data_IF_590542520310
#
_entry.id   IF_590542520310
#
_cell.length_a   1.000
_cell.length_b   1.000
_cell.length_c   1.000
_cell.angle_alpha   90.00
_cell.angle_beta   90.00
_cell.angle_gamma   90.00
#
_symmetry.space_group_name_H-M   'P 1'
#
loop_
_entity.id
_entity.type
_entity.pdbx_description
1 polymer ?
#
# COMPACT_ATOMS: atom_id res chain seq x y z
N UNK A 1 15.84 -2.35 -19.16
CA UNK A 1 14.57 -2.53 -18.99
C UNK A 1 14.14 -1.19 -17.74
N UNK A 2 14.40 -0.24 -17.29
CA UNK A 2 13.89 0.39 -16.30
C UNK A 2 12.71 0.99 -16.19
N UNK A 3 11.39 0.30 -15.81
CA UNK A 3 9.86 0.39 -16.12
C UNK A 3 9.34 -0.10 -14.62
N UNK A 4 9.87 0.80 -13.57
CA UNK A 4 8.43 0.32 -12.60
C UNK A 4 7.18 0.72 -13.37
N UNK A 5 6.44 -0.29 -13.18
CA UNK A 5 5.46 -0.17 -13.62
C UNK A 5 4.55 -0.20 -12.16
N UNK A 6 3.41 1.57 -12.41
CA UNK A 6 2.73 1.51 -10.75
C UNK A 6 1.41 2.10 -11.70
N UNK A 7 0.60 1.49 -11.15
CA UNK A 7 -1.34 1.99 -11.98
C UNK A 7 -1.96 1.47 -10.57
N UNK A 8 -2.06 2.61 -10.05
CA UNK A 8 -3.61 3.19 -10.00
C UNK A 8 -3.94 4.42 -9.38
N UNK A 9 -4.53 5.38 -10.44
CA UNK A 9 -5.07 6.67 -10.42
C UNK A 9 -6.28 6.51 -9.71
N UNK A 10 -6.44 7.43 -8.77
CA UNK A 10 -8.45 7.43 -8.22
C UNK A 10 -8.64 8.46 -9.53
N UNK A 11 -9.94 8.03 -10.12
CA UNK A 11 -10.41 9.16 -11.02
C UNK A 11 -11.44 9.81 -10.41
N UNK A 12 -11.94 11.09 -10.47
CA UNK A 12 -12.98 11.49 -10.51
C UNK A 12 -14.36 10.83 -11.17
N UNK A 13 -15.00 10.32 -9.96
CA UNK A 13 -16.44 9.58 -10.20
C UNK A 13 -17.30 10.26 -11.28
N UNK A 14 -16.74 9.56 -12.70
CA UNK A 14 -18.05 9.86 -13.86
C UNK A 14 -18.18 8.72 -15.02
N UNK A 15 -17.30 7.42 -14.64
CA UNK A 15 -16.93 6.56 -15.81
C UNK A 15 -16.77 5.57 -14.82
N UNK A 16 -17.66 4.46 -14.20
CA UNK A 16 -17.79 3.37 -13.72
C UNK A 16 -18.02 2.43 -14.78
N UNK A 17 -16.86 1.95 -15.81
CA UNK A 17 -17.10 -0.05 -16.06
C UNK A 17 -15.96 -0.69 -15.87
N UNK A 18 -15.56 -0.65 -14.33
CA UNK A 18 -14.49 -1.72 -14.13
C UNK A 18 -14.70 -2.73 -13.33
N UNK A 19 -15.09 -3.73 -13.24
CA UNK A 19 -15.46 -5.15 -12.64
C UNK A 19 -15.13 -5.72 -11.64
N UNK A 20 -14.35 -4.94 -10.75
CA UNK A 20 -13.97 -4.78 -9.44
C UNK A 20 -15.17 -4.24 -8.35
N UNK A 21 -15.70 -4.92 -7.92
CA UNK A 21 -17.19 -4.97 -6.80
C UNK A 21 -16.64 -4.17 -5.64
N UNK A 22 -15.34 -3.65 -5.88
CA UNK A 22 -14.86 -2.59 -4.79
C UNK A 22 -13.94 -2.00 -5.19
N UNK A 23 -14.23 -0.89 -6.35
CA UNK A 23 -13.40 0.55 -6.12
C UNK A 23 -13.46 0.99 -4.88
N UNK A 24 -12.34 1.57 -4.36
CA UNK A 24 -11.96 2.65 -3.19
C UNK A 24 -12.72 4.06 -3.62
N UNK A 25 -14.32 3.84 -2.86
CA UNK A 25 -14.85 5.19 -2.72
C UNK A 25 -14.04 6.24 -2.60
N UNK A 26 -13.18 7.06 -2.45
CA UNK A 26 -12.47 8.35 -1.84
C UNK A 26 -13.57 9.53 -2.11
N UNK A 27 -13.78 10.16 -1.31
CA UNK A 27 -14.28 11.38 -1.07
C UNK A 27 -12.97 12.25 -2.31
N UNK A 28 -13.83 14.03 -2.96
CA UNK A 28 -12.80 14.29 -4.26
C UNK A 28 -11.18 14.80 -3.52
N UNK A 29 -11.73 15.21 -2.06
CA UNK A 29 -9.85 15.76 -1.53
C UNK A 29 -9.30 14.38 -1.14
N UNK A 30 -9.51 13.73 -0.52
CA UNK A 30 -9.39 12.14 -0.46
C UNK A 30 -8.54 11.54 -1.42
N UNK A 31 -9.54 11.85 -2.69
CA UNK A 31 -8.97 11.20 -4.37
C UNK A 31 -7.10 11.74 -4.36
N UNK A 32 -7.20 13.27 -4.22
CA UNK A 32 -6.31 13.82 -4.55
C UNK A 32 -5.60 13.63 -3.77
N UNK A 33 -5.60 13.67 -2.19
CA UNK A 33 -4.51 13.66 -1.39
C UNK A 33 -3.74 12.45 -1.70
N UNK A 34 -4.32 10.96 -2.05
CA UNK A 34 -4.36 9.50 -2.64
C UNK A 34 -3.68 9.88 -3.84
N UNK A 35 -3.73 10.25 -4.75
CA UNK A 35 -2.48 10.28 -5.91
C UNK A 35 -1.59 11.45 -5.84
N UNK A 36 -1.30 12.22 -4.55
CA UNK A 36 -0.37 13.32 -4.39
C UNK A 36 0.71 12.01 -3.65
N UNK A 37 0.30 11.64 -2.68
CA UNK A 37 0.84 10.50 -2.05
C UNK A 37 1.54 9.52 -2.96
N UNK A 38 0.72 9.57 -3.60
CA UNK A 38 1.35 8.09 -4.92
C UNK A 38 2.42 8.45 -5.07
N UNK A 39 2.18 9.89 -5.70
CA UNK A 39 3.56 10.53 -6.44
C UNK A 39 4.79 10.72 -5.62
N UNK A 40 4.77 10.83 -4.21
CA UNK A 40 6.08 10.87 -3.55
C UNK A 40 6.27 9.61 -3.27
N UNK A 41 5.29 8.72 -3.04
CA UNK A 41 6.27 7.57 -3.08
C UNK A 41 6.65 6.78 -4.65
N UNK A 42 6.17 6.89 -5.57
CA UNK A 42 7.18 6.73 -6.89
C UNK A 42 8.49 7.56 -7.22
N UNK A 43 8.80 8.91 -6.71
CA UNK A 43 9.81 9.51 -6.70
C UNK A 43 9.94 9.18 -5.96
N UNK A 44 10.18 8.64 -4.35
CA UNK A 44 10.85 8.39 -3.22
C UNK A 44 11.95 7.01 -3.98
N UNK A 45 10.61 6.07 -4.24
CA UNK A 45 10.92 4.73 -5.14
C UNK A 45 12.47 5.18 -6.03
N UNK A 46 11.88 6.07 -6.85
CA UNK A 46 13.28 6.05 -7.86
C UNK A 46 13.99 6.46 -7.79
N UNK A 47 14.18 7.92 -6.86
CA UNK A 47 15.71 8.57 -6.41
C UNK A 47 16.53 7.53 -5.93
N UNK A 48 16.19 5.80 -5.03
CA UNK A 48 16.87 5.71 -3.89
C UNK A 48 16.93 3.62 -5.05
N UNK A 49 16.42 3.59 -6.28
CA UNK A 49 16.44 2.75 -7.07
C UNK A 49 17.74 2.52 -8.39
N UNK A 50 18.47 3.06 -7.71
CA UNK A 50 19.79 2.40 -8.28
C UNK A 50 20.12 0.14 -8.38
N UNK A 51 19.04 0.20 -7.27
CA UNK A 51 19.09 -1.26 -6.99
C UNK A 51 17.93 -2.17 -6.90
N UNK A 52 17.25 -2.65 -7.84
CA UNK A 52 15.66 -3.29 -6.96
C UNK A 52 15.54 -4.72 -8.17
N UNK A 53 14.78 -5.17 -7.19
CA UNK A 53 14.71 -6.76 -7.26
C UNK A 53 12.81 -7.11 -7.81
N UNK A 54 12.04 -5.70 -7.55
CA UNK A 54 10.96 -5.38 -7.70
C UNK A 54 10.66 -4.90 -9.34
N UNK A 55 9.33 -4.99 -9.83
CA UNK A 55 9.06 -4.46 -10.92
C UNK A 55 8.26 -3.80 -11.04
N UNK A 56 7.58 -3.83 -9.62
CA UNK A 56 6.05 -2.66 -9.38
C UNK A 56 6.10 -2.97 -8.64
N UNK A 57 4.95 -1.66 -8.03
CA UNK A 57 3.85 -1.69 -6.59
C UNK A 57 2.68 -1.29 -6.96
N UNK A 58 1.39 -1.71 -6.28
CA UNK A 58 0.11 -1.19 -6.19
C UNK A 58 -0.04 -0.83 -4.61
N UNK A 59 -0.33 0.54 -5.11
CA UNK A 59 -0.90 1.25 -3.53
C UNK A 59 -2.38 2.14 -3.46
N UNK A 60 -3.23 1.46 -2.57
CA UNK A 60 -4.60 1.41 -2.42
C UNK A 60 -4.68 2.16 -0.76
N UNK A 61 -5.87 3.58 -1.29
CA UNK A 61 -6.31 4.13 0.02
C UNK A 61 -7.58 4.59 0.08
N UNK A 62 -8.02 3.48 0.82
CA UNK A 62 -9.49 4.10 1.22
C UNK A 62 -10.21 4.10 2.89
N UNK A 63 -11.23 4.53 3.25
CA UNK A 63 -11.85 4.77 4.36
C UNK A 63 -11.79 3.40 5.13
N UNK A 64 -11.26 3.45 6.76
CA UNK A 64 -11.22 2.12 7.61
C UNK A 64 -12.64 1.84 7.79
N UNK A 65 -12.48 0.61 7.82
CA UNK A 65 -13.70 -0.36 8.16
C UNK A 65 -13.19 -1.25 9.28
N UNK A 66 -13.75 -0.62 10.65
CA UNK A 66 -13.04 -0.98 11.77
C UNK A 66 -13.77 -2.22 11.87
N UNK A 67 -14.74 -3.08 11.29
CA UNK A 67 -15.80 -4.22 10.93
C UNK A 67 -15.01 -5.30 10.73
N UNK A 68 -14.47 -5.27 9.46
CA UNK A 68 -13.71 -5.86 8.53
C UNK A 68 -12.40 -6.36 9.16
N UNK A 69 -12.26 -8.08 9.19
CA UNK A 69 -11.43 -9.17 9.45
C UNK A 69 -10.11 -8.50 8.69
N UNK A 70 -8.92 -8.16 9.20
CA UNK A 70 -8.22 -7.66 8.34
C UNK A 70 -7.42 -8.72 7.36
N UNK A 71 -7.32 -10.12 8.09
CA UNK A 71 -7.07 -11.56 7.13
C UNK A 71 -8.13 -12.13 5.75
N UNK A 72 -9.41 -11.55 6.05
CA UNK A 72 -10.17 -11.51 5.27
C UNK A 72 -10.05 -10.22 4.13
N UNK A 73 -9.60 -8.80 4.82
CA UNK A 73 -9.35 -7.87 3.66
C UNK A 73 -8.14 -8.54 2.97
N UNK A 74 -7.23 -8.77 3.73
CA UNK A 74 -5.63 -9.31 2.87
C UNK A 74 -6.25 -10.28 2.20
N UNK A 75 -6.54 -11.73 2.16
CA UNK A 75 -7.08 -12.70 1.65
C UNK A 75 -8.15 -12.37 0.05
N UNK A 76 -8.41 -11.61 0.00
CA UNK A 76 -9.45 -10.64 -1.28
C UNK A 76 -8.37 -9.77 -1.81
N UNK A 77 -7.33 -9.10 -1.17
CA UNK A 77 -6.54 -8.30 -1.72
C UNK A 77 -6.10 -9.45 -2.79
N UNK A 78 -5.38 -9.93 -2.07
CA UNK A 78 -4.47 -11.26 -2.44
C UNK A 78 -4.75 -12.14 -3.44
N UNK A 79 -5.98 -12.54 -3.57
CA UNK A 79 -6.66 -13.38 -4.51
C UNK A 79 -6.36 -15.09 -4.69
N UNK A 80 -6.15 -14.75 -3.73
CA UNK A 80 -5.40 -16.64 -3.14
C UNK A 80 -4.91 -16.79 -1.49
N UNK A 81 -4.64 -17.75 -1.64
CA UNK A 81 -4.42 -18.48 -0.14
C UNK A 81 -2.99 -17.43 0.08
N UNK A 82 -3.35 -16.67 2.06
CA UNK A 82 -1.91 -16.12 1.96
C UNK A 82 -0.98 -17.04 2.13
N UNK A 83 0.34 -16.73 2.94
CA UNK A 83 1.25 -17.71 2.74
C UNK A 83 1.50 -17.98 4.53
N UNK A 84 1.94 -18.84 5.05
CA UNK A 84 2.09 -18.90 6.59
C UNK A 84 2.94 -18.49 6.96
N UNK A 85 3.57 -17.50 6.62
CA UNK A 85 4.90 -16.52 6.80
C UNK A 85 4.12 -15.19 7.43
N UNK A 86 2.54 -15.40 7.02
CA UNK A 86 1.44 -13.89 6.80
C UNK A 86 1.25 -13.91 8.45
N UNK A 87 1.91 -12.33 9.29
CA UNK A 87 1.40 -11.59 10.25
C UNK A 87 0.16 -10.78 10.37
N UNK A 88 -0.17 -10.58 12.03
CA UNK A 88 -0.78 -9.12 12.10
C UNK A 88 0.44 -8.61 13.28
N UNK A 89 1.16 -7.35 12.83
CA UNK A 89 2.18 -7.16 13.80
C UNK A 89 1.46 -6.01 14.27
N UNK A 90 2.34 -6.04 15.70
CA UNK A 90 1.17 -5.10 16.92
C UNK A 90 2.47 -4.08 17.27
N UNK A 91 2.42 -2.82 17.77
CA UNK A 91 3.05 -1.60 18.18
C UNK A 91 4.02 -1.46 17.32
N UNK A 92 4.17 -1.46 15.62
CA UNK A 92 4.98 -0.56 15.03
C UNK A 92 4.74 0.64 15.52
N UNK A 93 5.70 1.52 15.20
CA UNK A 93 5.64 3.41 15.74
C UNK A 93 5.27 3.78 13.84
N UNK A 94 4.26 4.74 13.78
CA UNK A 94 4.36 5.26 12.42
C UNK A 94 5.33 5.36 11.52
N UNK A 95 6.13 6.13 11.94
CA UNK A 95 7.19 6.38 12.07
C UNK A 95 8.32 5.35 11.04
N UNK A 96 8.06 4.36 11.57
CA UNK A 96 8.90 3.15 11.57
C UNK A 96 8.27 1.97 10.20
N UNK A 97 6.86 2.54 9.82
CA UNK A 97 5.66 1.52 8.83
C UNK A 97 6.37 1.37 7.78
N UNK A 98 6.70 2.64 7.21
CA UNK A 98 7.59 2.43 5.35
C UNK A 98 8.68 1.63 5.84
N UNK A 99 9.58 1.54 6.50
CA UNK A 99 10.65 0.45 7.04
C UNK A 99 10.59 -0.93 6.27
N UNK A 100 9.28 -1.05 7.23
CA UNK A 100 8.95 -2.46 6.62
C UNK A 100 8.69 -2.86 5.26
N UNK A 101 7.73 -1.86 4.50
CA UNK A 101 6.94 -1.93 3.00
C UNK A 101 8.38 -1.78 1.99
N UNK A 102 9.48 -0.77 2.24
CA UNK A 102 10.71 -0.82 1.29
C UNK A 102 11.78 -0.82 1.76
N UNK A 103 12.32 -1.35 1.16
CA UNK A 103 14.34 -1.26 1.93
C UNK A 103 14.76 0.30 1.52
N UNK A 104 14.19 1.18 1.51
CA UNK A 104 15.46 2.16 1.13
C UNK A 104 16.68 2.06 2.30
N UNK A 105 18.05 2.14 1.69
CA UNK A 105 19.25 2.07 2.92
C UNK A 105 19.26 3.53 3.72
N UNK A 106 18.17 4.12 3.63
CA UNK A 106 18.07 5.54 4.19
C UNK A 106 16.71 5.84 5.06
N UNK A 107 16.70 5.98 6.35
CA UNK A 107 16.25 6.67 7.38
C UNK A 107 15.19 7.94 6.47
N UNK A 108 15.87 8.52 5.81
CA UNK A 108 15.38 10.03 5.92
C UNK A 108 14.02 9.74 5.18
N UNK A 109 14.62 8.67 3.71
CA UNK A 109 13.66 8.38 3.25
C UNK A 109 12.42 7.50 3.98
N UNK A 110 12.19 7.31 4.85
CA UNK A 110 11.36 6.64 5.64
C UNK A 110 10.27 7.67 6.16
N UNK A 111 10.98 8.27 6.76
CA UNK A 111 10.79 9.62 7.26
C UNK A 111 10.12 10.26 6.26
N UNK A 112 10.23 11.03 5.31
CA UNK A 112 9.58 11.43 3.99
C UNK A 112 8.63 10.90 3.94
N UNK A 113 8.20 9.84 3.94
CA UNK A 113 7.03 9.21 3.59
C UNK A 113 5.85 9.17 4.74
N UNK A 114 6.58 8.50 6.04
CA UNK A 114 5.88 9.08 6.61
C UNK A 114 4.78 10.11 6.97
N UNK A 115 5.53 11.56 6.81
CA UNK A 115 5.47 12.43 7.20
C UNK A 115 4.38 13.24 6.27
N UNK A 116 4.80 12.65 4.83
CA UNK A 116 3.58 13.03 3.64
C UNK A 116 2.64 12.57 3.55
N UNK A 117 2.34 11.19 4.18
CA UNK A 117 1.32 10.23 4.34
C UNK A 117 0.53 11.39 5.62
N UNK A 118 0.83 11.79 6.41
CA UNK A 118 0.22 11.84 7.85
C UNK A 118 -0.17 13.45 7.29
N UNK A 119 0.16 14.58 6.77
CA UNK A 119 -0.03 15.13 5.93
C UNK A 119 -1.03 15.52 4.97
N UNK A 120 -1.15 14.83 3.93
CA UNK A 120 -2.27 14.47 3.09
C UNK A 120 -3.31 14.08 3.83
N UNK A 121 -3.50 12.86 4.81
CA UNK A 121 -4.12 12.33 5.47
C UNK A 121 -4.54 12.91 6.74
N UNK A 122 -4.31 14.43 6.69
CA UNK A 122 -4.55 14.92 8.16
C UNK A 122 -4.80 13.87 9.41
N UNK A 123 -3.12 13.14 9.77
CA UNK A 123 -3.33 12.19 10.69
C UNK A 123 -2.88 12.58 11.78
N UNK A 124 -3.53 11.98 13.25
CA UNK A 124 -3.00 12.57 14.59
C UNK A 124 -1.58 12.91 14.99
N UNK A 125 -0.70 13.57 15.12
CA UNK A 125 0.56 13.30 15.60
C UNK A 125 0.85 12.27 17.02
N UNK A 126 0.14 12.00 17.83
CA UNK A 126 0.24 10.54 18.51
C UNK A 126 -0.63 9.98 17.98
N UNK A 127 -1.37 9.40 16.84
CA UNK A 127 -1.88 8.61 16.38
C UNK A 127 -1.01 7.09 15.40
N UNK A 128 -1.32 6.00 16.33
CA UNK A 128 -0.59 5.04 16.02
C UNK A 128 -1.20 4.05 14.46
N UNK A 129 -0.93 3.11 13.75
CA UNK A 129 -1.63 2.11 13.18
C UNK A 129 -1.74 0.91 13.98
N UNK A 130 -2.78 0.76 14.27
CA UNK A 130 -4.04 0.08 15.38
C UNK A 130 -3.99 -0.98 14.82
N UNK A 131 -3.74 -1.60 13.71
CA UNK A 131 -4.01 -3.21 13.10
C UNK A 131 -2.69 -2.86 11.59
N UNK A 132 -1.81 -3.94 11.89
CA UNK A 132 -0.77 -3.92 10.87
C UNK A 132 -0.77 -5.35 10.36
N UNK A 133 -1.12 -5.81 8.80
CA UNK A 133 -0.82 -7.32 8.39
C UNK A 133 0.24 -6.97 7.09
N UNK A 134 0.91 -8.16 7.54
CA UNK A 134 2.45 -8.50 6.31
C UNK A 134 2.14 -9.81 5.79
N UNK A 135 2.52 -10.10 4.60
CA UNK A 135 2.52 -10.93 3.90
C UNK A 135 3.95 -11.04 2.72
N UNK A 136 4.63 -11.58 3.83
CA UNK A 136 5.82 -11.94 2.87
C UNK A 136 5.71 -12.73 1.25
N UNK A 137 6.61 -12.94 0.69
CA UNK A 137 6.86 -13.16 -1.17
C UNK A 137 5.88 -14.63 -0.91
N UNK A 138 4.45 -14.54 -1.51
CA UNK A 138 3.86 -15.95 -2.29
C UNK A 138 3.46 -15.25 -3.88
N UNK A 139 2.77 -16.70 -4.75
CA UNK A 139 2.89 -16.87 -5.69
C UNK A 139 1.23 -16.50 -5.92
N UNK A 140 0.78 -15.51 -6.74
CA UNK A 140 -0.39 -14.94 -7.34
C UNK A 140 -1.06 -15.18 -8.61
N UNK A 141 -0.87 -16.53 -8.60
CA UNK A 141 -1.76 -17.25 -10.51
C UNK A 141 -2.88 -16.60 -10.66
N UNK A 142 -3.45 -15.98 -9.91
CA UNK A 142 -4.64 -15.33 -10.06
C UNK A 142 -4.75 -13.58 -10.29
N UNK A 143 -4.09 -12.85 -10.04
CA UNK A 143 -3.38 -11.35 -9.93
C UNK A 143 -3.31 -11.06 -11.35
N UNK A 144 -4.60 -10.04 -11.47
CA UNK A 144 -4.29 -9.29 -12.88
C UNK A 144 -3.53 -8.15 -12.80
N UNK A 145 -1.95 -7.96 -11.83
CA UNK A 145 -1.20 -7.09 -11.84
C UNK A 145 -0.27 -7.82 -11.73
N UNK A 146 0.39 -8.82 -10.58
CA UNK A 146 1.18 -9.33 -10.49
C UNK A 146 1.33 -11.11 -10.24
N UNK A 147 2.46 -11.46 -11.11
CA UNK A 147 2.61 -13.40 -10.72
C UNK A 147 3.14 -13.91 -9.73
N UNK A 148 4.22 -12.54 -9.06
CA UNK A 148 4.40 -13.11 -7.67
C UNK A 148 4.78 -11.40 -7.23
N UNK A 149 3.85 -11.68 -5.95
CA UNK A 149 3.64 -10.84 -5.09
C UNK A 149 5.10 -10.73 -3.89
N UNK A 150 6.23 -10.08 -4.49
CA UNK A 150 6.81 -9.87 -3.03
C UNK A 150 6.64 -9.63 -1.88
N UNK A 151 5.81 -8.84 -1.48
CA UNK A 151 5.10 -8.50 -0.20
C UNK A 151 3.41 -7.98 0.04
N UNK A 152 2.67 -8.00 0.54
CA UNK A 152 1.89 -7.41 1.07
C UNK A 152 1.54 -6.73 2.10
N UNK A 153 1.36 -5.22 2.28
CA UNK A 153 1.27 -4.67 3.58
C UNK A 153 -0.13 -3.98 3.60
N UNK A 154 -0.83 -4.25 5.00
CA UNK A 154 -2.31 -3.04 5.37
C UNK A 154 -1.83 -3.17 6.39
N UNK A 155 -1.89 -1.69 6.43
CA UNK A 155 -1.77 -0.58 7.80
C UNK A 155 -3.00 0.24 7.97
N UNK A 156 -3.38 -0.08 9.42
CA UNK A 156 -4.95 0.81 9.39
C UNK A 156 -4.76 1.79 10.39
N UNK A 157 -5.08 2.71 9.87
CA UNK A 157 -5.54 4.30 11.20
C UNK A 157 -6.98 4.60 11.31
N UNK A 158 -7.24 5.39 12.45
CA UNK A 158 -8.92 5.99 12.89
C UNK A 158 -9.46 5.99 11.58
N UNK A 159 -8.63 6.78 10.65
CA UNK A 159 -9.71 7.23 9.29
C UNK A 159 -9.35 6.18 8.34
N UNK A 160 -7.81 5.75 7.92
CA UNK A 160 -7.53 5.53 6.74
C UNK A 160 -6.89 4.18 6.51
N UNK A 161 -6.92 3.40 5.63
CA UNK A 161 -6.10 2.52 5.37
C UNK A 161 -5.56 2.24 4.17
N UNK A 162 -4.21 2.25 4.45
CA UNK A 162 -3.13 2.20 3.06
C UNK A 162 -2.67 0.92 2.94
N UNK A 163 -3.28 -0.01 1.76
CA UNK A 163 -2.51 -1.09 1.42
C UNK A 163 -1.28 -1.15 0.43
N UNK A 164 -0.21 -1.67 0.52
CA UNK A 164 0.77 -1.63 -0.29
C UNK A 164 1.27 -2.80 -1.04
N UNK A 165 1.24 -3.42 -2.15
CA UNK A 165 1.68 -4.51 -2.57
C UNK A 165 3.13 -4.36 -3.77
N UNK A 166 3.75 -4.90 -3.69
CA UNK A 166 4.91 -5.13 -4.39
C UNK A 166 4.77 -6.07 -5.13
N UNK A 167 5.38 -6.00 -6.27
CA UNK A 167 5.36 -7.59 -7.40
C UNK A 167 6.58 -7.70 -8.39
N UNK A 168 6.93 -9.07 -9.43
CA UNK A 168 7.16 -9.27 -10.13
C UNK A 168 6.66 -10.14 -11.00
N UNK A 169 6.61 -10.08 -11.96
CA UNK A 169 5.70 -10.92 -13.67
C UNK A 169 6.90 -11.89 -13.38
N UNK A 170 8.03 -12.87 -12.74
CA UNK A 170 9.27 -13.32 -12.96
C UNK A 170 8.34 -14.74 -12.51
#
# INVERSE_FOLDING_TARGET
MKELYAETYYIEDSRNNSEWDREPSLNKANTKAANEFFCDFYNLVRKFEDSFRYRGFQLDIFETDKSENIWTLAKEYAGCELPPSSAILKEIPFANMFSRIIYFGDNEAHSILANSFREKFCIDDKEEPFEIFEANTFDNHNSALWYIVEGLWILRFEKFSLIVSLGTDE
#
